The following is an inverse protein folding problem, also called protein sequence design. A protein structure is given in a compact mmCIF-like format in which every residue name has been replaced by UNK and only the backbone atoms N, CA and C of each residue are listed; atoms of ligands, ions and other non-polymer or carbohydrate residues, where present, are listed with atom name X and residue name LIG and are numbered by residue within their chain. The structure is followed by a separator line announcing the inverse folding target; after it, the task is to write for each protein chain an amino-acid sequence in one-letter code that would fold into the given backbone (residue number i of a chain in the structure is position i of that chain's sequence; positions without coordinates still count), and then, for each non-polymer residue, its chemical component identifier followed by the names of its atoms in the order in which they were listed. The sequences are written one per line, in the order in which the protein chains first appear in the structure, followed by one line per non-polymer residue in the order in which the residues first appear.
data_IF_838068222409
#
_entry.id   IF_838068222409
#
_cell.length_a   1.000
_cell.length_b   1.000
_cell.length_c   1.000
_cell.angle_alpha   90.00
_cell.angle_beta   90.00
_cell.angle_gamma   90.00
#
_symmetry.space_group_name_H-M   'P 1'
#
loop_
_entity.id
_entity.type
_entity.pdbx_description
1 polymer ?
#
# COMPACT_ATOMS: atom_id res chain seq x y z
N UNK A 1 7.65 -6.80 1.02
CA UNK A 1 7.10 -7.10 -0.22
C UNK A 1 5.75 -6.37 -0.27
N UNK A 2 6.05 -5.63 -1.97
CA UNK A 2 5.00 -4.29 -1.76
C UNK A 2 4.43 -4.77 -2.80
N UNK A 3 3.15 -3.94 -3.21
CA UNK A 3 1.98 -4.75 -4.21
C UNK A 3 1.35 -3.49 -4.23
N UNK A 4 1.48 -2.70 -5.67
CA UNK A 4 0.62 -1.32 -5.84
C UNK A 4 -0.82 -1.60 -6.78
N UNK A 5 -2.12 -1.52 -6.49
CA UNK A 5 -3.18 -1.82 -6.99
C UNK A 5 -4.43 -0.88 -6.73
N UNK A 6 -5.76 -1.66 -6.49
CA UNK A 6 -6.98 -1.27 -6.79
C UNK A 6 -7.24 -1.36 -4.88
N UNK A 7 -7.77 -0.04 -4.26
CA UNK A 7 -7.89 0.10 -2.51
C UNK A 7 -9.31 -1.08 -2.67
N UNK A 8 -9.46 -1.60 -1.79
CA UNK A 8 -10.68 -2.59 -1.61
C UNK A 8 -11.77 -1.37 -1.36
N UNK A 9 -12.13 -0.85 -0.80
CA UNK A 9 -13.36 0.03 -0.42
C UNK A 9 -13.82 1.12 -1.27
N UNK A 10 -12.60 1.29 -1.99
CA UNK A 10 -12.99 2.21 -3.04
C UNK A 10 -11.88 1.85 -4.77
N UNK A 11 -12.40 0.63 -5.05
CA UNK A 11 -11.23 0.12 -6.15
C UNK A 11 -10.94 1.26 -7.64
N UNK A 12 -11.33 2.33 -7.48
CA UNK A 12 -11.09 3.26 -8.74
C UNK A 12 -9.70 4.14 -8.19
N UNK A 13 -9.47 3.64 -6.99
CA UNK A 13 -8.51 4.50 -6.55
C UNK A 13 -7.19 3.73 -6.19
N UNK A 14 -5.70 3.76 -6.78
CA UNK A 14 -4.77 2.99 -5.97
C UNK A 14 -4.19 3.22 -5.02
N UNK A 15 -3.73 2.17 -4.24
CA UNK A 15 -2.97 2.16 -3.05
C UNK A 15 -1.47 1.05 -3.40
N UNK A 16 -0.28 1.90 -2.80
CA UNK A 16 0.09 0.81 -2.21
C UNK A 16 0.24 -0.15 -0.68
N UNK A 17 0.62 -1.43 -1.00
CA UNK A 17 0.19 -2.30 0.51
C UNK A 17 1.45 -2.73 0.43
N UNK A 18 2.13 -2.50 1.52
CA UNK A 18 3.72 -3.06 2.13
C UNK A 18 3.25 -4.08 3.09
N UNK A 19 4.39 -4.67 2.81
CA UNK A 19 4.26 -6.15 3.83
C UNK A 19 5.69 -6.34 4.41
N UNK A 20 5.63 -6.32 5.96
CA UNK A 20 6.85 -7.14 6.42
C UNK A 20 6.86 -8.38 7.26
N UNK A 21 7.70 -9.26 7.07
CA UNK A 21 7.74 -10.64 7.43
C UNK A 21 8.91 -10.99 8.22
N UNK A 22 9.00 -11.06 9.61
CA UNK A 22 9.73 -11.09 10.51
C UNK A 22 9.79 -13.44 10.54
N UNK A 23 10.82 -13.60 10.61
CA UNK A 23 10.47 -15.39 10.68
C UNK A 23 11.91 -15.25 11.63
N UNK A 24 11.10 -16.05 12.94
CA UNK A 24 12.10 -16.70 13.75
C UNK A 24 12.57 -17.93 13.35
N UNK A 25 13.71 -18.13 13.42
CA UNK A 25 14.46 -19.28 12.61
C UNK A 25 14.31 -20.47 14.05
N UNK A 26 14.54 -20.16 14.68
CA UNK A 26 14.62 -21.34 16.07
C UNK A 26 13.31 -22.06 16.28
N UNK A 27 12.50 -21.40 16.41
CA UNK A 27 10.86 -21.71 16.70
C UNK A 27 10.03 -21.62 15.65
N UNK A 28 10.41 -21.47 14.70
CA UNK A 28 9.45 -21.34 13.27
C UNK A 28 8.27 -20.31 13.54
N UNK A 29 8.47 -19.55 14.29
CA UNK A 29 7.42 -18.19 14.09
C UNK A 29 7.52 -17.43 13.23
N UNK A 30 6.58 -16.94 12.78
CA UNK A 30 6.46 -15.97 11.66
C UNK A 30 5.53 -14.68 12.54
N UNK A 31 6.13 -13.34 12.06
CA UNK A 31 5.07 -11.93 12.32
C UNK A 31 4.78 -11.28 10.96
N UNK A 32 3.80 -10.84 10.47
CA UNK A 32 3.41 -10.45 9.85
C UNK A 32 2.65 -9.08 9.88
N UNK A 33 3.14 -7.72 9.41
CA UNK A 33 2.93 -6.58 9.53
C UNK A 33 2.21 -6.01 8.17
N UNK A 34 1.49 -5.47 7.79
CA UNK A 34 0.79 -5.06 6.64
C UNK A 34 0.08 -3.61 7.20
N UNK A 35 0.75 -2.54 6.37
CA UNK A 35 0.14 -0.93 5.48
C UNK A 35 -0.34 -0.96 4.26
N UNK A 36 -0.94 0.11 4.20
CA UNK A 36 -1.67 0.08 3.10
C UNK A 36 -1.88 1.95 3.13
N UNK A 37 -1.55 2.54 2.00
CA UNK A 37 -1.82 4.02 2.14
C UNK A 37 -2.06 4.29 0.22
N UNK A 38 -2.73 5.27 0.52
CA UNK A 38 -3.57 6.26 -0.94
C UNK A 38 -2.38 6.98 -1.38
N UNK A 39 -1.59 7.39 -0.53
CA UNK A 39 -0.33 8.19 -0.90
C UNK A 39 0.37 7.81 -2.00
N UNK A 40 0.06 7.62 -3.41
CA UNK A 40 1.27 6.81 -3.93
C UNK A 40 1.33 8.09 -5.70
N UNK A 41 2.45 6.97 -5.85
CA UNK A 41 2.39 7.39 -7.82
C UNK A 41 3.41 6.32 -8.10
N UNK A 42 1.91 6.09 -8.86
CA UNK A 42 2.04 4.90 -9.64
C UNK A 42 1.12 5.05 -11.10
N UNK A 43 1.58 5.23 -11.92
CA UNK A 43 0.57 4.49 -13.48
C UNK A 43 1.19 4.29 -14.62
N UNK A 44 0.82 4.66 -15.62
CA UNK A 44 1.47 4.03 -16.89
C UNK A 44 0.73 4.25 -18.00
N UNK A 45 0.82 4.89 -19.05
CA UNK A 45 0.01 5.10 -20.59
C UNK A 45 0.82 4.96 -21.54
N UNK A 46 0.22 4.69 -22.98
CA UNK A 46 0.86 4.22 -23.96
C UNK A 46 1.02 6.14 -24.86
N UNK A 47 2.12 6.59 -24.78
CA UNK A 47 2.86 7.68 -25.42
C UNK A 47 3.21 7.46 -27.03
N UNK A 48 2.57 8.22 -28.38
CA UNK A 48 3.05 8.60 -29.41
C UNK A 48 3.13 9.39 -29.80
N UNK A 49 3.78 10.42 -28.77
CA UNK A 49 4.57 11.48 -29.30
C UNK A 49 5.94 12.17 -27.71
N UNK A 50 6.86 13.00 -27.97
CA UNK A 50 7.33 13.30 -27.17
C UNK A 50 7.36 14.24 -25.90
N UNK A 51 6.11 14.94 -26.82
CA UNK A 51 5.16 15.89 -25.73
C UNK A 51 4.31 15.10 -24.61
N UNK A 52 4.25 13.67 -25.16
CA UNK A 52 2.85 12.92 -24.14
C UNK A 52 3.73 12.55 -23.15
N UNK A 53 5.31 11.87 -24.01
CA UNK A 53 5.91 11.26 -22.89
C UNK A 53 6.53 12.32 -21.46
N UNK A 54 6.81 13.62 -22.12
CA UNK A 54 6.57 14.55 -21.06
C UNK A 54 5.73 14.93 -20.41
N UNK A 55 4.71 15.08 -20.70
CA UNK A 55 3.75 15.69 -19.74
C UNK A 55 3.45 14.33 -19.11
N UNK A 56 3.39 12.78 -19.06
CA UNK A 56 3.21 11.61 -18.27
C UNK A 56 4.94 12.20 -17.20
N UNK A 57 5.70 12.44 -17.75
CA UNK A 57 6.82 12.49 -16.87
C UNK A 57 6.80 13.56 -15.12
N UNK A 58 5.89 14.68 -16.08
CA UNK A 58 5.78 15.15 -15.08
C UNK A 58 4.57 15.25 -14.06
N UNK A 59 3.62 14.38 -14.05
CA UNK A 59 2.35 14.00 -13.91
C UNK A 59 3.00 12.93 -12.29
N UNK A 60 4.22 12.22 -13.20
CA UNK A 60 4.70 11.07 -11.98
C UNK A 60 5.74 11.44 -11.86
N UNK A 61 5.86 12.84 -10.94
CA UNK A 61 6.75 13.44 -10.37
C UNK A 61 8.33 13.12 -10.97
N UNK A 62 8.83 12.92 -12.03
CA UNK A 62 10.28 12.50 -12.56
C UNK A 62 11.09 14.26 -12.43
N UNK A 63 12.28 13.81 -12.01
CA UNK A 63 13.35 12.61 -11.64
C UNK A 63 13.14 12.24 -10.41
N UNK A 64 12.51 12.90 -9.12
CA UNK A 64 12.19 12.16 -8.63
C UNK A 64 12.25 10.75 -8.01
N UNK A 65 10.75 10.78 -9.26
CA UNK A 65 10.27 8.76 -9.08
C UNK A 65 10.77 8.52 -10.37
N UNK A 66 11.55 7.55 -10.34
CA UNK A 66 11.79 7.14 -12.06
C UNK A 66 10.86 6.44 -12.88
N UNK A 67 11.56 6.25 -14.19
CA UNK A 67 10.26 5.62 -15.12
C UNK A 67 11.14 4.40 -15.52
N UNK A 68 10.29 4.18 -15.99
CA UNK A 68 10.35 3.06 -17.40
C UNK A 68 9.93 3.27 -18.38
N UNK A 69 10.16 3.03 -19.83
CA UNK A 69 10.09 2.78 -21.08
C UNK A 69 10.09 1.72 -21.71
N UNK A 70 9.28 1.32 -22.62
CA UNK A 70 9.59 -0.01 -23.29
C UNK A 70 8.05 0.20 -24.21
N UNK A 71 8.32 -0.92 -25.17
CA UNK A 71 7.73 -0.88 -26.15
C UNK A 71 6.33 -1.16 -26.15
N UNK A 72 5.65 -1.97 -25.16
CA UNK A 72 4.22 -1.94 -24.71
C UNK A 72 4.13 -1.91 -23.61
N UNK A 73 2.60 -2.23 -22.97
CA UNK A 73 2.22 -2.27 -21.85
C UNK A 73 2.67 -3.13 -20.42
N UNK A 74 2.30 -4.64 -21.89
CA UNK A 74 2.56 -5.75 -21.25
C UNK A 74 4.47 -6.25 -21.94
N UNK A 75 5.21 -6.28 -21.29
CA UNK A 75 6.72 -6.63 -21.77
C UNK A 75 6.74 -8.46 -22.75
N UNK A 76 7.00 -8.67 -23.02
CA UNK A 76 7.41 -10.07 -23.51
C UNK A 76 9.08 -10.30 -23.76
N UNK A 77 9.26 -11.51 -23.60
CA UNK A 77 10.70 -12.07 -23.28
C UNK A 77 11.50 -11.17 -24.76
N UNK A 78 12.38 -10.97 -24.99
CA UNK A 78 12.88 -10.28 -25.66
C UNK A 78 12.38 -8.81 -26.69
N UNK A 79 12.03 -8.01 -25.57
CA UNK A 79 11.15 -6.84 -26.16
C UNK A 79 12.03 -5.56 -25.30
N UNK A 80 12.43 -4.89 -26.17
CA UNK A 80 13.21 -3.62 -25.43
C UNK A 80 12.43 -2.98 -24.20
N UNK A 81 13.48 -2.74 -23.26
CA UNK A 81 12.65 -2.00 -21.85
C UNK A 81 13.80 -1.11 -21.56
N UNK A 82 13.52 -0.46 -21.24
CA UNK A 82 14.68 0.67 -20.05
C UNK A 82 14.28 1.26 -18.81
N UNK A 83 14.72 0.62 -17.79
CA UNK A 83 14.28 0.81 -16.74
C UNK A 83 15.20 2.02 -15.33
N UNK A 84 14.91 2.66 -14.47
CA UNK A 84 15.16 3.23 -13.49
C UNK A 84 15.90 4.14 -14.41
N UNK A 85 15.44 4.85 -15.11
CA UNK A 85 15.26 6.50 -16.11
C UNK A 85 14.71 7.31 -14.87
N UNK A 86 16.54 8.16 -14.40
CA UNK A 86 15.89 9.51 -13.26
C UNK A 86 16.90 10.39 -13.82
N UNK A 87 16.96 10.56 -15.40
CA UNK A 87 18.01 11.88 -15.69
C UNK A 87 17.01 12.00 -16.71
N UNK A 88 17.15 13.27 -16.66
CA UNK A 88 16.37 13.91 -17.80
C UNK A 88 17.00 14.11 -19.59
N UNK A 89 18.01 14.11 -19.66
CA UNK A 89 18.58 13.88 -21.01
C UNK A 89 18.29 12.53 -21.59
N UNK A 90 18.42 11.55 -20.13
CA UNK A 90 18.56 9.61 -20.93
C UNK A 90 17.16 10.13 -21.06
N UNK A 91 16.17 10.39 -20.53
CA UNK A 91 14.67 10.24 -20.91
C UNK A 91 13.94 10.64 -22.38
N UNK A 92 14.83 12.19 -22.54
CA UNK A 92 14.70 12.53 -24.00
C UNK A 92 15.35 11.35 -25.28
N UNK A 93 16.86 10.97 -24.90
CA UNK A 93 17.23 10.32 -26.09
C UNK A 93 16.30 9.06 -26.06
N UNK A 94 16.26 8.38 -24.83
CA UNK A 94 15.47 7.15 -25.13
C UNK A 94 13.61 6.75 -25.78
N UNK A 95 13.20 7.88 -25.21
CA UNK A 95 11.97 8.18 -25.97
C UNK A 95 12.16 8.26 -27.34
N UNK A 96 13.01 9.07 -27.55
CA UNK A 96 13.02 9.65 -29.42
C UNK A 96 13.68 8.08 -29.97
N UNK A 97 14.51 7.58 -29.42
CA UNK A 97 14.95 6.11 -29.91
C UNK A 97 13.42 5.41 -29.81
N UNK A 98 13.17 4.83 -28.88
CA UNK A 98 11.75 4.01 -28.60
C UNK A 98 10.37 4.48 -29.93
N UNK A 99 10.09 5.68 -29.79
CA UNK A 99 9.27 6.26 -30.93
C UNK A 99 9.68 6.38 -32.50
N UNK A 100 11.04 6.90 -32.47
CA UNK A 100 11.42 6.72 -33.72
C UNK A 100 11.40 4.85 -34.45
N UNK A 101 11.53 4.30 -33.77
CA UNK A 101 11.55 2.52 -34.07
C UNK A 101 10.11 2.09 -33.60
N UNK A 102 9.31 2.33 -32.87
CA UNK A 102 8.12 1.70 -33.02
C UNK A 102 6.92 2.80 -33.10
N UNK A 103 6.92 3.84 -33.07
CA UNK A 103 5.72 5.04 -33.44
C UNK A 103 5.39 5.18 -32.30
N UNK A 104 5.29 4.17 -30.90
CA UNK A 104 5.08 4.74 -29.78
C UNK A 104 5.63 4.15 -28.90
N UNK A 105 5.52 4.18 -27.18
CA UNK A 105 6.22 3.45 -26.29
C UNK A 105 4.96 3.76 -25.38
N UNK A 106 5.35 2.70 -24.26
CA UNK A 106 4.82 2.74 -23.14
C UNK A 106 5.64 3.48 -21.72
N UNK A 107 5.19 4.27 -21.51
CA UNK A 107 5.54 4.80 -20.23
C UNK A 107 5.21 4.65 -19.14
N UNK A 108 5.70 3.66 -17.51
CA UNK A 108 5.40 3.86 -16.64
C UNK A 108 5.96 4.61 -15.54
N UNK A 109 5.85 4.25 -14.13
CA UNK A 109 6.49 4.78 -12.81
C UNK A 109 7.00 3.61 -12.57
N UNK A 110 8.79 3.75 -12.26
CA UNK A 110 9.32 2.70 -11.63
C UNK A 110 9.44 2.48 -10.27
N UNK A 111 8.44 1.35 -9.67
CA UNK A 111 8.23 0.88 -8.49
C UNK A 111 8.68 0.30 -8.05
N UNK A 112 10.43 0.25 -8.62
CA UNK A 112 11.20 -0.24 -7.27
C UNK A 112 11.67 0.76 -5.96
N UNK A 113 12.26 0.09 -5.14
CA UNK A 113 12.01 1.42 -3.67
C UNK A 113 12.98 2.21 -3.89
N UNK A 114 13.93 2.35 -4.61
CA UNK A 114 15.16 3.09 -4.54
C UNK A 114 14.97 4.23 -5.93
N UNK A 115 13.98 3.74 -6.63
CA UNK A 115 13.40 4.89 -7.33
C UNK A 115 12.08 5.25 -7.07
N UNK A 116 11.28 5.48 -6.21
CA UNK A 116 10.28 5.80 -5.36
C UNK A 116 10.09 6.29 -4.45
N UNK A 117 10.42 7.29 -4.11
CA UNK A 117 10.62 7.95 -2.39
C UNK A 117 9.01 7.79 -2.20
N UNK A 118 8.28 8.09 -2.74
CA UNK A 118 6.46 7.41 -1.87
C UNK A 118 6.83 6.21 -1.33
N UNK A 119 7.07 5.45 -2.46
CA UNK A 119 6.94 4.26 -1.78
C UNK A 119 7.83 3.64 -0.52
N UNK A 120 9.14 4.32 -0.52
CA UNK A 120 10.31 4.37 0.40
C UNK A 120 9.79 4.61 2.35
N UNK A 121 8.73 6.22 1.81
CA UNK A 121 8.24 6.07 2.67
C UNK A 121 7.34 5.07 3.24
N UNK A 122 6.18 4.95 2.22
CA UNK A 122 5.58 3.40 3.08
C UNK A 122 5.98 2.19 4.03
N UNK A 123 7.42 1.97 3.12
CA UNK A 123 8.16 0.85 3.67
C UNK A 123 8.78 0.94 4.99
N UNK A 124 9.09 2.83 5.00
CA UNK A 124 9.67 3.25 6.45
C UNK A 124 8.56 3.37 7.42
N UNK A 125 7.21 3.63 7.17
CA UNK A 125 6.03 3.21 8.24
C UNK A 125 5.64 2.05 8.15
N UNK A 126 5.82 1.09 7.13
CA UNK A 126 5.18 -0.08 7.81
C UNK A 126 6.29 -0.96 8.46
N UNK A 127 7.73 -0.66 8.27
CA UNK A 127 8.40 -0.61 9.63
C UNK A 127 8.31 0.11 11.04
N UNK A 128 8.03 0.86 11.09
CA UNK A 128 7.99 1.81 12.23
C UNK A 128 6.37 1.21 12.77
N UNK A 129 5.55 0.69 12.36
CA UNK A 129 4.07 0.46 12.62
C UNK A 129 4.71 -1.25 12.97
N UNK A 130 5.29 -1.80 12.48
CA UNK A 130 5.64 -3.76 12.91
C UNK A 130 6.71 -3.39 13.74
N UNK A 131 7.63 -2.69 14.31
CA UNK A 131 8.25 -2.39 15.31
C UNK A 131 7.55 -2.29 16.72
N UNK A 132 6.37 -1.14 16.37
CA UNK A 132 5.61 -1.16 17.73
C UNK A 132 4.37 -2.13 18.13
N UNK A 133 4.04 -2.75 17.37
CA UNK A 133 3.46 -4.26 17.16
C UNK A 133 3.98 -4.96 17.95
N UNK A 134 5.20 -5.26 17.61
CA UNK A 134 5.93 -6.35 18.13
C UNK A 134 6.32 -5.95 19.88
N UNK A 135 7.22 -4.68 19.62
CA UNK A 135 7.25 -4.40 20.88
C UNK A 135 6.37 -4.25 22.13
N UNK A 136 5.21 -4.59 21.64
CA UNK A 136 3.72 -4.77 22.54
C UNK A 136 3.78 -5.80 23.41
N UNK A 137 4.11 -6.08 24.64
CA UNK A 137 4.38 -6.95 25.66
C UNK A 137 2.87 -7.42 25.91
N UNK A 138 2.28 -8.88 25.96
CA UNK A 138 1.43 -9.17 27.10
C UNK A 138 1.46 -8.99 28.20
N UNK A 139 0.51 -8.61 28.50
CA UNK A 139 0.07 -8.07 30.07
C UNK A 139 0.01 -9.72 31.06
N UNK A 140 -0.17 -10.88 30.54
CA UNK A 140 -0.15 -12.03 31.11
C UNK A 140 1.33 -12.77 31.45
N UNK A 141 2.29 -12.34 30.45
CA UNK A 141 3.37 -13.54 30.48
C UNK A 141 4.81 -12.31 29.88
N UNK A 142 4.44 -11.28 29.39
CA UNK A 142 5.56 -10.37 28.97
C UNK A 142 5.89 -11.01 27.56
N UNK A 143 5.58 -11.72 26.97
CA UNK A 143 5.83 -11.57 26.18
C UNK A 143 5.37 -11.04 24.71
N UNK A 144 6.63 -10.49 23.68
CA UNK A 144 6.51 -9.09 23.05
C UNK A 144 5.27 -9.97 21.93
N UNK A 145 5.22 -9.16 20.83
CA UNK A 145 3.81 -9.14 19.77
C UNK A 145 2.52 -9.37 20.32
N UNK A 146 1.82 -8.68 21.34
CA UNK A 146 0.39 -8.99 21.72
C UNK A 146 -0.51 -7.94 20.41
N UNK A 147 -0.70 -8.81 19.79
CA UNK A 147 -1.01 -8.20 18.39
C UNK A 147 -2.37 -8.51 18.40
N UNK A 148 -3.51 -7.79 17.32
CA UNK A 148 -4.84 -7.84 16.96
C UNK A 148 -5.16 -8.89 16.38
N UNK A 149 -5.53 -9.79 17.10
CA UNK A 149 -6.33 -11.38 16.56
C UNK A 149 -7.80 -11.48 16.41
N UNK A 150 -8.25 -10.37 16.48
CA UNK A 150 -9.75 -10.35 16.37
C UNK A 150 -10.69 -8.80 16.13
N UNK A 151 -11.34 -8.56 15.05
CA UNK A 151 -12.16 -7.37 15.15
C UNK A 151 -13.87 -7.77 15.84
N UNK A 152 -13.82 -7.14 16.54
CA UNK A 152 -15.42 -7.17 16.84
C UNK A 152 -15.86 -6.19 16.77
N UNK A 153 -17.31 -6.89 15.15
CA UNK A 153 -18.07 -5.67 14.64
C UNK A 153 -19.40 -5.35 15.81
N UNK A 154 -20.17 -4.45 15.17
CA UNK A 154 -21.36 -3.95 15.96
C UNK A 154 -21.55 -2.73 16.35
N UNK A 155 -20.65 -1.99 16.27
CA UNK A 155 -20.68 0.09 16.66
C UNK A 155 -21.93 0.55 16.53
N UNK A 156 -22.94 0.69 17.71
CA UNK A 156 -23.83 1.41 17.54
C UNK A 156 -24.03 2.58 16.93
N UNK A 157 -25.69 2.30 15.77
CA UNK A 157 -25.58 3.95 15.26
C UNK A 157 -25.71 4.99 16.09
N UNK A 158 -25.26 6.34 15.89
CA UNK A 158 -26.07 7.77 16.27
C UNK A 158 -26.78 7.60 16.53
N UNK A 159 -28.00 7.15 15.74
CA UNK A 159 -29.44 8.39 15.40
C UNK A 159 -30.04 7.11 15.90
N UNK A 160 -30.38 5.53 15.92
CA UNK A 160 -31.31 4.24 16.18
C UNK A 160 -30.34 3.37 17.52
N UNK A 161 -29.56 3.46 17.57
CA UNK A 161 -28.93 2.10 18.28
C UNK A 161 -28.28 1.04 17.39
N UNK A 162 -29.38 0.89 15.83
CA UNK A 162 -28.52 -0.50 15.71
C UNK A 162 -27.03 -0.63 15.28
N UNK A 163 -27.33 -2.18 15.52
CA UNK A 163 -25.27 -2.34 15.75
C UNK A 163 -24.97 -2.22 13.67
N UNK A 164 -23.57 -1.71 13.61
CA UNK A 164 -23.46 -1.41 12.15
C UNK A 164 -22.16 -2.65 11.76
N UNK A 165 -21.92 -2.80 10.69
CA UNK A 165 -20.84 -3.38 10.22
C UNK A 165 -19.63 -2.93 10.58
N UNK A 166 -19.72 -1.82 11.48
CA UNK A 166 -18.29 -0.68 11.50
C UNK A 166 -18.01 -1.90 13.16
N UNK A 167 -16.56 -1.96 13.16
CA UNK A 167 -15.98 -2.50 14.14
C UNK A 167 -16.54 -1.54 15.48
N UNK A 168 -16.65 -2.51 16.88
CA UNK A 168 -16.82 -1.83 17.79
C UNK A 168 -15.53 -1.81 18.85
N UNK A 169 -15.05 -2.76 19.01
CA UNK A 169 -13.15 -3.02 19.34
C UNK A 169 -12.80 -4.19 18.87
N UNK A 170 -11.03 -4.34 19.44
CA UNK A 170 -10.43 -4.55 19.05
C UNK A 170 -10.07 -6.28 19.88
N UNK A 171 -9.72 -6.93 19.91
CA UNK A 171 -9.34 -8.27 20.92
C UNK A 171 -7.63 -8.62 20.37
N UNK A 172 -6.93 -8.16 21.15
CA UNK A 172 -5.38 -8.38 21.29
C UNK A 172 -5.50 -10.31 22.33
N UNK A 173 -4.20 -10.97 21.18
CA UNK A 173 -4.09 -12.04 21.94
C UNK A 173 -2.72 -12.34 22.07
N UNK A 174 -2.24 -12.93 22.58
CA UNK A 174 -0.65 -13.62 22.99
C UNK A 174 -0.34 -15.19 22.47
N UNK A 175 0.20 -15.43 21.68
CA UNK A 175 0.23 -16.35 20.85
C UNK A 175 1.57 -17.38 21.54
N UNK A 176 2.19 -16.93 22.58
CA UNK A 176 2.71 -17.91 23.92
C UNK A 176 1.76 -18.70 24.85
N UNK A 177 0.45 -17.81 25.84
CA UNK A 177 -0.03 -18.14 26.89
C UNK A 177 -1.08 -18.21 26.27
N UNK A 178 -2.06 -17.32 25.28
CA UNK A 178 -3.10 -17.40 24.65
C UNK A 178 -4.20 -16.53 25.58
N UNK A 179 -3.82 -15.44 26.64
CA UNK A 179 -4.12 -14.56 26.66
C UNK A 179 -4.63 -13.68 25.62
N UNK A 180 -6.14 -13.17 25.99
CA UNK A 180 -6.92 -12.61 25.13
C UNK A 180 -6.77 -10.57 26.07
N UNK A 181 -7.26 -9.56 25.35
CA UNK A 181 -7.77 -8.71 26.20
C UNK A 181 -8.63 -7.61 24.70
N UNK A 182 -9.69 -7.06 25.19
CA UNK A 182 -10.55 -6.23 24.71
C UNK A 182 -9.76 -4.51 24.92
N UNK A 183 -9.46 -4.08 23.55
CA UNK A 183 -9.17 -2.72 23.57
C UNK A 183 -10.17 -1.93 22.88
N UNK A 184 -10.37 -0.15 22.59
CA UNK A 184 -11.14 0.06 22.33
C UNK A 184 -10.71 0.27 21.11
N UNK A 185 -11.05 0.92 20.03
CA UNK A 185 -10.76 1.50 18.62
C UNK A 185 -9.80 2.54 18.56
N UNK A 186 -8.88 2.59 17.95
CA UNK A 186 -7.81 3.54 17.98
C UNK A 186 -8.31 4.69 17.52
N UNK A 187 -9.08 4.93 16.65
CA UNK A 187 -9.59 6.31 16.48
C UNK A 187 -10.73 6.74 17.44
N UNK A 188 -10.96 6.30 18.87
CA UNK A 188 -11.56 6.55 19.94
C UNK A 188 -13.41 6.53 19.64
N UNK A 189 -13.85 6.12 18.33
CA UNK A 189 -15.27 6.54 18.13
C UNK A 189 -16.15 5.61 18.75
N UNK A 190 -16.92 6.26 19.33
CA UNK A 190 -18.28 5.02 20.49
C UNK A 190 -19.82 4.50 19.30
N UNK A 191 -19.86 5.45 18.79
CA UNK A 191 -21.14 5.70 17.76
C UNK A 191 -20.49 5.89 16.26
N UNK A 192 -21.50 4.95 15.22
CA UNK A 192 -21.82 4.96 14.18
C UNK A 192 -21.91 6.30 13.28
N UNK A 193 -21.82 6.66 11.67
CA UNK A 193 -22.64 7.07 11.36
C UNK A 193 -23.54 6.50 10.28
N UNK A 194 -25.03 7.05 10.89
CA UNK A 194 -26.13 6.77 10.18
C UNK A 194 -26.37 6.30 8.99
N UNK A 195 -25.12 6.84 7.98
CA UNK A 195 -24.77 7.15 6.64
C UNK A 195 -24.48 5.28 6.29
N UNK A 196 -23.99 4.60 7.79
CA UNK A 196 -23.51 3.06 7.43
C UNK A 196 -24.39 2.28 8.29
N UNK A 197 -25.36 2.22 9.07
CA UNK A 197 -26.22 2.12 9.42
C UNK A 197 -27.20 1.53 8.12
N UNK A 198 -27.39 -0.11 8.61
CA UNK A 198 -28.21 -0.98 7.60
C UNK A 198 -30.03 -0.62 7.99
N UNK A 199 -30.06 0.21 9.13
CA UNK A 199 -31.50 0.91 9.49
C UNK A 199 -31.79 2.11 9.21
N UNK A 200 -31.07 2.56 8.97
CA UNK A 200 -30.77 4.39 8.48
C UNK A 200 -30.34 4.80 7.18
N UNK A 201 -29.62 3.87 6.51
CA UNK A 201 -29.41 4.22 5.33
C UNK A 201 -29.25 2.36 4.67
N UNK A 202 -30.44 1.54 4.62
CA UNK A 202 -30.46 0.54 3.85
C UNK A 202 -30.31 0.31 2.43
#
# INVERSE_FOLDING_TARGET
EGSFGPYSPAPFMPCDKEFLVLIALRDGRHFLHRHVTLDVVFGGERCGRLDEVLAFAERMRFPEHGLILREREHGSEGQEQHKGISDPDQLLELAEHLLGRHGSLWACTDQRAMLNPTRMTAIAATAEGFVKEMSTCCPACGEVHFAVVEQLTGLPCAWCGTPTEMVRALVRGCAVCGHRSQVPRADGQVAADPGKCPSCNP
#
